data_IF_740441569398
#
_entry.id   IF_740441569398
#
_cell.length_a   1.000
_cell.length_b   1.000
_cell.length_c   1.000
_cell.angle_alpha   90.00
_cell.angle_beta   90.00
_cell.angle_gamma   90.00
#
_symmetry.space_group_name_H-M   'P 1'
#
loop_
_entity.id
_entity.type
_entity.pdbx_description
1 polymer ?
#
# COMPACT_ATOMS: atom_id res chain seq x y z
N UNK A 1 -4.68 -25.77 0.67
CA UNK A 1 -4.89 -25.11 0.07
C UNK A 1 -4.11 -23.99 1.25
N UNK A 2 -5.26 -24.26 2.38
CA UNK A 2 -5.30 -22.76 3.63
C UNK A 2 -3.73 -22.83 4.07
N UNK A 3 -2.94 -23.68 4.08
CA UNK A 3 -1.25 -23.46 4.70
C UNK A 3 -0.53 -22.62 3.84
N UNK A 4 -0.51 -22.76 2.54
CA UNK A 4 -0.02 -21.95 1.94
C UNK A 4 -0.33 -20.73 1.03
N UNK A 5 -1.77 -21.08 1.73
CA UNK A 5 -2.50 -19.21 1.45
C UNK A 5 -2.04 -18.23 2.62
N UNK A 6 -2.11 -19.00 3.78
CA UNK A 6 -1.66 -18.24 4.76
C UNK A 6 0.03 -18.01 4.59
N UNK A 7 0.76 -17.80 4.07
CA UNK A 7 2.03 -17.40 3.81
C UNK A 7 2.09 -15.94 3.16
N UNK A 8 1.10 -15.85 2.31
CA UNK A 8 0.47 -14.91 1.43
C UNK A 8 -0.29 -14.02 1.62
N UNK A 9 -1.31 -14.24 2.82
CA UNK A 9 -2.03 -13.81 3.28
C UNK A 9 -2.08 -14.12 5.10
N UNK A 10 -1.14 -14.35 5.72
CA UNK A 10 -0.32 -14.40 6.62
C UNK A 10 1.12 -13.61 6.73
N UNK A 11 1.73 -12.72 7.18
CA UNK A 11 1.14 -11.63 8.34
C UNK A 11 1.67 -10.27 8.13
N UNK A 12 0.64 -9.42 7.84
CA UNK A 12 0.94 -7.97 8.00
C UNK A 12 1.53 -8.03 8.94
N UNK A 13 2.70 -8.27 9.35
CA UNK A 13 3.43 -8.44 10.83
C UNK A 13 3.37 -6.82 11.01
N UNK A 14 1.79 -6.69 12.18
CA UNK A 14 1.91 -5.43 12.54
C UNK A 14 3.06 -4.67 14.04
N UNK A 15 3.65 -5.66 14.41
CA UNK A 15 5.02 -5.32 14.95
C UNK A 15 6.04 -4.57 14.13
N UNK A 16 6.57 -5.67 13.46
CA UNK A 16 7.66 -5.17 12.54
C UNK A 16 7.19 -3.56 11.94
N UNK A 17 5.97 -3.31 11.26
CA UNK A 17 5.61 -1.98 11.00
C UNK A 17 5.52 -0.85 12.03
N UNK A 18 4.85 -1.58 13.26
CA UNK A 18 4.88 -0.55 14.61
C UNK A 18 6.46 -0.27 15.06
N UNK A 19 7.16 -0.76 14.82
CA UNK A 19 8.40 -0.87 15.30
C UNK A 19 9.67 -0.03 14.70
N UNK A 20 9.30 -0.26 13.33
CA UNK A 20 9.63 0.96 12.28
C UNK A 20 9.53 2.10 12.22
N UNK A 21 8.16 2.07 12.08
CA UNK A 21 7.41 3.08 12.32
C UNK A 21 7.71 4.30 13.52
N UNK A 22 7.57 3.70 14.90
CA UNK A 22 8.23 4.15 16.03
C UNK A 22 9.92 4.87 15.91
N UNK A 23 10.72 4.27 15.22
CA UNK A 23 11.87 4.35 15.23
C UNK A 23 12.12 5.57 14.59
N UNK A 24 11.24 5.74 13.75
CA UNK A 24 11.14 6.72 12.45
C UNK A 24 10.48 8.13 12.89
N UNK A 25 9.37 7.68 13.64
CA UNK A 25 9.13 8.86 14.58
C UNK A 25 9.70 9.88 15.50
N UNK A 26 10.67 8.56 15.94
CA UNK A 26 11.71 8.85 16.89
C UNK A 26 12.68 9.89 16.38
N UNK A 27 13.37 9.54 15.64
CA UNK A 27 13.99 9.95 14.04
C UNK A 27 13.47 11.88 13.81
N UNK A 28 12.51 11.77 13.13
CA UNK A 28 11.61 12.65 13.19
C UNK A 28 11.74 13.61 13.91
N UNK A 29 11.17 13.64 15.31
CA UNK A 29 11.33 14.36 16.47
C UNK A 29 12.42 14.72 17.31
N UNK A 30 13.44 13.87 17.02
CA UNK A 30 14.88 14.19 17.37
C UNK A 30 15.80 14.96 16.23
N UNK A 31 15.77 14.40 14.78
CA UNK A 31 16.46 15.36 13.82
C UNK A 31 15.84 16.69 13.08
N UNK A 32 14.25 16.74 12.79
CA UNK A 32 13.66 17.09 11.81
C UNK A 32 12.88 18.43 12.73
N UNK A 33 11.89 17.78 13.90
CA UNK A 33 11.37 18.59 14.90
C UNK A 33 11.88 20.36 14.71
N UNK A 34 12.98 20.61 14.68
CA UNK A 34 13.97 21.77 15.13
C UNK A 34 13.76 22.87 13.81
N UNK A 35 13.35 22.12 12.51
CA UNK A 35 13.50 22.77 11.04
C UNK A 35 12.24 22.98 10.30
N UNK A 36 11.39 21.81 10.95
CA UNK A 36 9.52 22.37 10.99
C UNK A 36 8.57 22.34 11.76
N UNK A 37 7.37 23.16 11.60
CA UNK A 37 6.16 23.26 13.00
C UNK A 37 5.78 22.08 13.05
N UNK A 38 6.10 20.39 13.69
CA UNK A 38 5.40 19.35 13.44
C UNK A 38 4.59 19.82 14.74
N UNK A 39 3.21 19.40 14.21
CA UNK A 39 2.10 18.93 14.70
C UNK A 39 1.95 17.81 14.58
N UNK A 40 1.85 16.16 13.87
CA UNK A 40 1.83 15.14 14.46
C UNK A 40 2.65 14.27 13.46
N UNK A 41 2.96 13.27 13.85
CA UNK A 41 3.89 12.03 12.67
C UNK A 41 2.66 10.70 12.74
N UNK A 42 1.91 10.68 11.91
CA UNK A 42 1.17 9.50 11.65
C UNK A 42 1.33 8.98 10.65
N UNK A 43 0.47 7.76 10.87
CA UNK A 43 1.22 6.10 9.64
C UNK A 43 0.24 6.85 8.46
N UNK A 44 0.30 6.66 7.36
CA UNK A 44 -0.32 6.70 6.18
C UNK A 44 -0.62 5.41 5.39
N UNK A 45 -0.68 5.61 4.33
CA UNK A 45 -0.79 4.92 3.11
C UNK A 45 -1.60 3.64 3.56
N UNK A 46 -0.81 2.06 2.67
CA UNK A 46 -1.03 0.76 3.08
C UNK A 46 -1.00 0.29 4.75
N UNK A 47 0.13 1.16 5.25
CA UNK A 47 0.09 0.52 6.52
C UNK A 47 -1.57 0.48 7.25
N UNK A 48 -1.76 2.06 7.53
CA UNK A 48 -2.82 2.29 8.16
C UNK A 48 -4.40 1.02 7.88
N UNK A 49 -4.35 1.20 6.42
CA UNK A 49 -5.14 0.00 5.57
C UNK A 49 -5.09 -1.25 5.75
N UNK A 50 -4.29 -2.05 6.15
CA UNK A 50 -3.38 -3.15 6.53
C UNK A 50 -3.64 -3.84 4.84
N UNK A 51 -3.36 -2.91 3.91
CA UNK A 51 -3.30 -3.47 2.60
C UNK A 51 -1.33 -3.80 2.19
N UNK A 52 -0.68 -3.11 2.93
CA UNK A 52 0.97 -2.96 3.00
C UNK A 52 1.24 -4.79 2.84
N UNK A 53 2.19 -5.12 1.90
CA UNK A 53 3.22 -6.60 2.09
C UNK A 53 4.54 -5.98 2.40
N UNK A 54 5.19 -6.94 3.26
CA UNK A 54 6.66 -7.02 3.55
C UNK A 54 7.08 -7.09 2.55
N UNK A 55 8.57 -6.07 1.90
CA UNK A 55 9.28 -6.44 0.56
C UNK A 55 9.11 -6.35 -0.46
N UNK A 56 7.69 -5.33 -0.62
CA UNK A 56 6.92 -4.95 -1.70
C UNK A 56 6.69 -3.29 -1.49
N UNK A 57 6.13 -3.30 -0.48
CA UNK A 57 5.39 -1.86 0.05
C UNK A 57 6.27 -0.96 0.53
N UNK A 58 6.32 0.52 0.19
CA UNK A 58 7.17 1.41 1.36
C UNK A 58 6.78 1.67 2.49
N UNK A 59 7.11 2.33 2.95
CA UNK A 59 6.58 2.83 4.58
C UNK A 59 5.73 4.59 4.25
N UNK A 60 4.63 4.61 4.36
CA UNK A 60 4.01 6.17 4.18
C UNK A 60 4.24 6.50 5.07
N UNK A 61 4.59 7.64 5.94
CA UNK A 61 4.37 8.64 6.89
C UNK A 61 4.36 9.84 6.66
N UNK A 62 3.23 10.28 7.54
CA UNK A 62 2.03 11.59 6.98
C UNK A 62 3.04 11.99 7.93
N UNK A 63 3.64 13.60 7.69
CA UNK A 63 4.37 14.66 9.06
C UNK A 63 3.23 15.74 8.29
N UNK A 64 2.73 16.09 9.99
CA UNK A 64 1.45 17.07 9.59
C UNK A 64 2.58 18.52 10.62
N UNK A 65 2.84 19.21 9.50
CA UNK A 65 3.45 20.51 9.40
C UNK A 65 2.46 21.17 9.58
N UNK A 66 2.53 22.27 10.80
CA UNK A 66 1.59 23.40 10.96
C UNK A 66 -0.17 22.94 10.57
N UNK A 67 -0.99 24.13 10.92
CA UNK A 67 -2.51 23.66 11.00
C UNK A 67 -2.99 24.26 9.65
N UNK A 68 -2.47 24.78 8.70
CA UNK A 68 -3.11 25.81 7.56
C UNK A 68 -2.43 25.38 6.56
N UNK A 69 -2.07 24.84 5.32
CA UNK A 69 -1.54 24.72 4.25
C UNK A 69 -1.35 25.82 3.83
N UNK A 70 0.02 26.30 3.33
CA UNK A 70 0.32 27.40 2.46
C UNK A 70 -0.05 27.55 1.02
N UNK A 71 -0.38 29.16 0.61
CA UNK A 71 -0.61 29.46 -0.50
C UNK A 71 0.16 29.34 -1.49
N UNK A 72 1.78 28.93 -1.73
CA UNK A 72 2.74 28.35 -2.07
C UNK A 72 2.04 27.43 -3.09
N UNK A 73 2.58 26.86 -4.15
CA UNK A 73 2.34 25.56 -4.96
C UNK A 73 3.01 24.13 -4.26
N UNK A 74 2.95 23.28 -4.64
CA UNK A 74 2.68 22.07 -3.59
C UNK A 74 4.93 21.71 -4.23
N UNK A 75 4.82 22.26 -5.31
CA UNK A 75 6.34 21.67 -5.42
C UNK A 75 7.34 22.90 -4.82
N UNK A 76 6.96 23.81 -4.72
CA UNK A 76 7.42 24.83 -3.83
C UNK A 76 7.82 25.06 -2.57
N UNK A 77 6.78 24.42 -1.78
CA UNK A 77 6.53 23.99 -0.36
C UNK A 77 7.36 22.79 -0.11
N UNK A 78 7.40 21.60 -0.93
CA UNK A 78 7.60 20.68 -0.53
C UNK A 78 9.40 21.25 -0.54
N UNK A 79 9.99 21.63 -1.86
CA UNK A 79 11.44 22.08 -1.47
C UNK A 79 11.91 22.68 -0.65
N UNK A 80 10.85 24.07 -0.18
CA UNK A 80 11.21 24.58 0.89
C UNK A 80 11.83 24.11 2.30
N UNK A 81 10.49 22.68 2.23
CA UNK A 81 10.42 21.65 3.25
C UNK A 81 11.26 20.87 3.54
N UNK A 82 11.79 20.21 2.25
CA UNK A 82 13.07 19.45 2.32
C UNK A 82 14.76 20.06 2.41
N UNK A 83 14.80 20.99 1.95
CA UNK A 83 16.09 21.65 2.57
C UNK A 83 16.46 21.92 3.61
N UNK A 84 14.98 22.70 4.46
CA UNK A 84 15.21 22.32 5.95
C UNK A 84 15.54 20.75 6.67
N UNK A 85 14.66 19.98 5.82
CA UNK A 85 15.30 18.68 6.64
C UNK A 85 16.60 18.43 6.41
N UNK A 86 17.03 18.55 5.11
CA UNK A 86 18.40 18.04 4.51
C UNK A 86 19.58 18.97 5.50
N UNK A 87 19.07 20.07 5.95
CA UNK A 87 20.36 20.90 6.58
C UNK A 87 19.97 20.54 8.08
N UNK A 88 19.17 20.20 8.58
CA UNK A 88 18.60 19.24 9.88
C UNK A 88 19.30 17.65 10.09
N UNK A 89 19.29 17.22 8.80
CA UNK A 89 19.77 15.87 8.67
C UNK A 89 20.86 15.82 8.54
N UNK A 90 22.03 16.64 8.04
CA UNK A 90 23.37 17.04 7.18
C UNK A 90 24.27 16.09 8.22
N UNK A 91 24.00 15.38 9.74
CA UNK A 91 25.48 14.82 10.72
C UNK A 91 24.78 13.36 10.38
N UNK A 92 23.71 13.11 10.05
CA UNK A 92 23.26 11.53 9.60
C UNK A 92 23.59 10.78 9.34
N UNK A 93 24.58 10.97 7.85
CA UNK A 93 24.80 10.51 6.60
C UNK A 93 23.61 10.28 6.08
N UNK A 94 22.64 10.89 6.40
CA UNK A 94 21.25 10.67 5.30
C UNK A 94 21.35 12.13 4.14
N UNK A 95 20.67 11.36 3.15
CA UNK A 95 19.94 13.12 2.59
C UNK A 95 18.47 12.49 1.98
N UNK A 96 17.78 13.47 1.84
CA UNK A 96 16.57 13.93 1.59
C UNK A 96 16.20 14.71 -0.16
N UNK A 97 15.20 13.69 -0.60
CA UNK A 97 15.31 14.54 -2.19
C UNK A 97 13.24 14.45 -2.14
N UNK A 98 13.08 15.67 -2.78
CA UNK A 98 11.59 15.95 -3.29
C UNK A 98 11.19 14.96 -4.91
N UNK A 99 10.15 13.81 -4.44
CA UNK A 99 9.70 13.48 -5.31
C UNK A 99 8.18 13.54 -5.70
N UNK A 100 7.46 13.19 -5.99
CA UNK A 100 6.04 13.54 -6.78
C UNK A 100 4.66 14.06 -5.89
N UNK A 101 4.78 13.41 -4.50
CA UNK A 101 3.87 13.89 -3.52
C UNK A 101 4.29 13.44 -1.88
N UNK A 102 5.51 13.31 -2.16
CA UNK A 102 6.20 13.21 -0.79
C UNK A 102 7.55 13.85 -0.44
N UNK A 103 8.99 13.59 0.21
CA UNK A 103 9.96 13.85 0.50
C UNK A 103 10.43 12.37 0.95
N UNK A 104 11.43 11.83 -0.29
CA UNK A 104 12.10 10.59 0.09
C UNK A 104 13.45 10.39 0.68
N UNK A 105 13.49 9.63 1.89
CA UNK A 105 15.19 9.48 2.30
C UNK A 105 14.78 8.38 2.36
N UNK A 106 16.18 7.21 2.24
CA UNK A 106 16.66 5.95 3.16
C UNK A 106 16.58 6.25 4.18
N UNK A 107 16.12 5.23 5.41
CA UNK A 107 16.56 4.92 6.43
C UNK A 107 16.70 3.39 6.52
N UNK A 108 17.44 2.71 7.13
CA UNK A 108 17.58 1.22 7.90
C UNK A 108 17.04 1.01 6.80
N UNK A 109 17.45 0.46 5.18
CA UNK A 109 17.27 -0.33 4.32
C UNK A 109 16.06 -0.20 4.06
N UNK A 110 14.98 0.94 4.35
CA UNK A 110 14.06 0.80 3.98
C UNK A 110 13.42 2.12 3.69
N UNK A 111 12.87 2.74 2.18
CA UNK A 111 12.41 3.85 1.98
C UNK A 111 11.47 4.07 2.44
N UNK A 112 11.48 5.49 3.03
CA UNK A 112 10.52 6.31 3.43
C UNK A 112 9.71 7.16 2.78
N UNK A 113 8.53 7.05 2.14
CA UNK A 113 7.79 8.26 1.83
C UNK A 113 6.77 9.18 3.11
N UNK A 114 7.80 10.45 3.12
CA UNK A 114 7.18 11.15 4.24
C UNK A 114 6.12 12.21 3.56
N UNK A 115 4.83 11.80 3.15
CA UNK A 115 4.28 13.02 2.92
C UNK A 115 3.53 13.93 4.17
N UNK A 116 4.19 15.40 3.25
CA UNK A 116 4.10 16.41 4.44
C UNK A 116 2.30 16.86 3.90
N UNK A 117 2.20 17.16 5.78
CA UNK A 117 0.31 17.45 5.64
C UNK A 117 0.52 18.29 6.53
N UNK A 118 -0.53 19.46 5.92
CA UNK A 118 -1.40 20.49 7.08
C UNK A 118 -2.43 20.07 7.03
N UNK A 119 -2.90 20.52 8.17
CA UNK A 119 -4.26 20.42 9.23
C UNK A 119 -4.44 20.08 10.74
N UNK A 120 -5.56 20.17 11.15
CA UNK A 120 -5.44 19.67 12.80
C UNK A 120 -5.19 18.14 12.38
N UNK A 121 -4.52 17.76 13.76
CA UNK A 121 -4.63 16.85 13.79
C UNK A 121 -5.73 16.01 15.02
N UNK A 122 -6.46 14.78 14.89
CA UNK A 122 -6.52 14.08 13.91
C UNK A 122 -7.19 14.62 12.37
N UNK A 123 -6.96 14.65 11.45
CA UNK A 123 -6.86 15.08 10.31
C UNK A 123 -9.01 14.81 9.75
N UNK A 124 -9.16 15.64 8.63
CA UNK A 124 -8.23 15.59 7.96
C UNK A 124 -6.96 16.60 7.59
N UNK A 125 -6.64 16.07 6.22
CA UNK A 125 -5.54 16.76 5.99
C UNK A 125 -5.24 17.59 5.16
N UNK A 126 -4.80 18.15 4.42
CA UNK A 126 -4.11 18.70 3.04
C UNK A 126 -2.88 18.19 2.33
N UNK A 127 -2.39 17.41 1.64
CA UNK A 127 -1.12 16.92 0.99
C UNK A 127 -1.03 17.56 -0.23
N UNK A 128 0.34 17.83 -0.73
CA UNK A 128 0.57 17.90 -1.94
C UNK A 128 0.46 17.07 -3.23
N UNK A 129 0.12 17.57 -3.82
CA UNK A 129 -0.60 16.60 -5.54
C UNK A 129 0.44 17.94 -7.02
N UNK A 130 1.51 17.45 -7.01
CA UNK A 130 2.28 17.63 -8.40
C UNK A 130 1.89 17.47 -9.24
N UNK A 131 1.09 16.72 -10.02
CA UNK A 131 0.35 16.14 -10.96
C UNK A 131 -0.70 17.26 -11.37
N UNK A 132 -1.48 17.88 -10.33
CA UNK A 132 -2.42 18.83 -11.13
C UNK A 132 -1.91 20.28 -10.00
N UNK A 133 -1.07 20.05 -9.72
CA UNK A 133 -0.16 21.13 -8.98
C UNK A 133 -1.07 21.93 -7.81
N UNK A 134 -1.80 20.96 -7.41
CA UNK A 134 -2.89 21.82 -6.44
C UNK A 134 -2.73 20.86 -5.01
N UNK A 135 -3.24 21.45 -3.79
CA UNK A 135 -3.33 20.72 -2.59
C UNK A 135 -4.26 19.69 -2.58
N UNK A 136 -4.15 18.46 -2.37
CA UNK A 136 -5.63 17.44 -2.03
C UNK A 136 -6.08 17.36 -0.57
N UNK A 137 -7.52 17.49 -0.40
CA UNK A 137 -7.78 16.77 0.46
C UNK A 137 -7.88 15.28 0.98
N UNK A 138 -7.09 14.90 1.89
CA UNK A 138 -7.20 13.15 2.22
C UNK A 138 -7.78 13.50 3.72
N UNK A 139 -8.12 12.07 3.70
CA UNK A 139 -8.67 11.84 5.11
C UNK A 139 -8.41 10.15 5.67
N UNK A 140 -7.12 10.04 6.02
CA UNK A 140 -6.65 8.27 6.60
C UNK A 140 -7.76 7.89 6.96
N UNK A 141 -8.09 8.53 8.24
CA UNK A 141 -9.12 7.86 9.39
C UNK A 141 -10.22 7.51 8.54
N UNK A 142 -11.16 8.11 7.58
CA UNK A 142 -12.05 7.76 7.34
C UNK A 142 -11.96 6.55 6.00
N UNK A 143 -10.40 6.48 5.27
CA UNK A 143 -10.41 5.92 4.35
C UNK A 143 -10.11 4.32 5.05
N UNK A 144 -9.66 4.20 5.78
CA UNK A 144 -9.48 3.18 6.91
C UNK A 144 -10.39 2.48 7.48
N UNK A 145 -11.35 3.56 7.63
CA UNK A 145 -13.12 3.17 7.90
C UNK A 145 -13.78 2.32 7.21
N UNK A 146 -13.30 2.74 5.64
CA UNK A 146 -14.48 2.18 4.47
C UNK A 146 -13.34 0.59 4.48
N UNK A 147 -12.00 1.18 4.66
CA UNK A 147 -11.49 -0.34 4.40
C UNK A 147 -12.14 -1.57 4.98
N UNK A 148 -12.21 -1.31 6.67
CA UNK A 148 -12.63 -1.77 7.73
C UNK A 148 -14.06 -2.83 7.43
N UNK A 149 -14.91 -1.75 7.17
CA UNK A 149 -16.30 -1.98 6.82
C UNK A 149 -16.22 -3.07 5.65
N UNK A 150 -15.16 -3.12 4.54
CA UNK A 150 -15.66 -3.53 3.33
C UNK A 150 -14.81 -4.82 3.52
N UNK A 151 -13.87 -4.80 4.43
CA UNK A 151 -13.32 -6.25 5.15
C UNK A 151 -14.44 -6.71 5.53
N UNK A 152 -15.01 -6.55 6.78
CA UNK A 152 -15.62 -7.53 7.32
C UNK A 152 -16.88 -7.73 6.71
N UNK A 153 -17.53 -6.92 5.90
CA UNK A 153 -18.76 -7.40 4.69
C UNK A 153 -18.83 -8.02 4.06
N UNK A 154 -16.97 -8.36 3.46
CA UNK A 154 -16.85 -9.29 2.55
C UNK A 154 -16.40 -10.92 2.57
N UNK A 155 -16.72 -10.70 4.41
CA UNK A 155 -16.45 -11.96 5.16
C UNK A 155 -14.97 -12.39 4.95
N UNK A 156 -14.33 -11.36 5.25
CA UNK A 156 -12.37 -11.10 5.41
C UNK A 156 -11.98 -11.36 4.07
N UNK A 157 -12.18 -11.12 3.06
CA UNK A 157 -11.62 -11.39 1.24
C UNK A 157 -10.95 -10.39 0.74
N UNK A 158 -11.91 -9.10 1.01
CA UNK A 158 -11.10 -7.73 0.54
C UNK A 158 -9.08 -7.16 0.50
N UNK A 159 -8.57 -7.53 1.93
CA UNK A 159 -7.88 -7.64 1.98
C UNK A 159 -6.33 -8.58 1.66
N UNK A 160 -6.97 -10.04 1.54
CA UNK A 160 -6.28 -10.81 0.66
C UNK A 160 -6.57 -10.49 -0.63
N UNK A 161 -7.44 -10.46 -1.61
CA UNK A 161 -6.93 -9.89 -2.88
C UNK A 161 -6.72 -8.64 -3.19
N UNK A 162 -6.35 -7.85 -2.24
CA UNK A 162 -5.81 -6.50 -2.28
C UNK A 162 -3.99 -7.62 -2.74
N UNK A 163 -3.65 -7.87 -1.68
CA UNK A 163 -2.31 -8.20 -1.43
C UNK A 163 -1.74 -9.31 -2.41
N UNK A 164 -2.88 -10.05 -2.99
CA UNK A 164 -2.41 -10.72 -3.95
C UNK A 164 -2.50 -9.72 -5.23
N UNK A 165 -2.87 -9.20 -5.71
CA UNK A 165 -3.21 -8.49 -6.89
C UNK A 165 -1.67 -7.35 -6.96
N UNK A 166 -1.32 -6.81 -5.43
CA UNK A 166 -0.37 -6.06 -5.13
C UNK A 166 0.99 -6.76 -5.52
N UNK A 167 0.95 -7.94 -4.46
CA UNK A 167 2.25 -9.26 -5.15
C UNK A 167 2.44 -9.21 -6.72
N UNK A 168 1.21 -9.64 -7.44
CA UNK A 168 1.02 -10.16 -9.24
C UNK A 168 1.91 -8.62 -9.60
N UNK A 169 1.63 -7.75 -9.23
CA UNK A 169 2.22 -6.69 -9.89
C UNK A 169 3.76 -6.76 -9.52
N UNK A 170 3.95 -7.00 -8.42
CA UNK A 170 5.44 -6.41 -8.11
C UNK A 170 6.29 -7.31 -9.11
N UNK A 171 5.36 -8.13 -9.51
CA UNK A 171 6.14 -9.30 -10.59
C UNK A 171 6.17 -8.73 -12.28
N UNK A 172 5.79 -7.80 -12.26
CA UNK A 172 4.88 -7.12 -13.71
C UNK A 172 6.20 -6.19 -13.77
N UNK A 173 6.69 -6.06 -15.70
CA UNK A 173 7.86 -5.09 -15.83
C UNK A 173 7.21 -3.43 -15.58
N UNK A 174 5.67 -3.91 -16.05
CA UNK A 174 5.17 -2.49 -15.87
C UNK A 174 4.67 -2.27 -14.55
N UNK A 175 4.75 -1.51 -13.78
CA UNK A 175 3.41 -1.35 -12.47
C UNK A 175 2.57 -0.63 -12.11
N UNK A 176 1.21 -1.00 -11.77
CA UNK A 176 0.29 -0.47 -11.51
C UNK A 176 0.51 0.86 -10.53
N UNK A 177 -0.08 1.97 -10.19
CA UNK A 177 -0.08 2.44 -9.27
C UNK A 177 -1.07 2.14 -7.81
N UNK A 178 -0.66 1.71 -6.92
CA UNK A 178 -1.10 0.54 -5.75
C UNK A 178 -2.33 1.18 -5.05
N UNK A 179 -2.26 2.20 -5.06
CA UNK A 179 -3.19 3.52 -4.09
C UNK A 179 -4.44 3.29 -5.08
N UNK A 180 -4.78 3.30 -6.45
CA UNK A 180 -5.25 3.80 -7.64
C UNK A 180 -6.03 2.04 -7.58
N UNK A 181 -5.24 1.39 -7.61
CA UNK A 181 -5.26 -0.38 -7.25
C UNK A 181 -6.42 -0.78 -6.52
N UNK A 182 -5.92 -0.32 -4.95
CA UNK A 182 -6.62 -0.37 -3.79
C UNK A 182 -7.98 -0.03 -3.86
N UNK A 183 -8.10 1.49 -4.48
CA UNK A 183 -9.72 1.83 -4.38
C UNK A 183 -10.37 1.09 -5.26
N UNK A 184 -9.82 0.85 -6.48
CA UNK A 184 -10.77 0.46 -7.35
C UNK A 184 -11.20 -0.94 -6.98
N UNK A 185 -10.52 -1.84 -5.84
CA UNK A 185 -10.65 -3.49 -5.46
C UNK A 185 -11.94 -3.29 -4.46
N UNK A 186 -11.55 -2.00 -3.24
CA UNK A 186 -12.58 -1.58 -2.40
C UNK A 186 -13.95 -1.41 -2.88
N UNK A 187 -13.93 -0.55 -4.54
CA UNK A 187 -15.45 -0.02 -5.16
C UNK A 187 -15.97 -1.70 -5.57
N UNK A 188 -15.23 -2.23 -6.07
CA UNK A 188 -15.84 -3.80 -7.02
C UNK A 188 -16.21 -4.43 -5.68
N UNK A 189 -15.14 -4.37 -4.64
CA UNK A 189 -15.96 -5.13 -3.20
C UNK A 189 -17.19 -4.59 -2.46
N UNK A 190 -17.29 -3.35 -2.74
CA UNK A 190 -18.43 -2.60 -1.94
C UNK A 190 -19.69 -2.74 -2.58
N UNK A 191 -19.66 -3.32 -4.08
CA UNK A 191 -20.82 -3.00 -5.17
C UNK A 191 -20.98 -4.15 -5.41
N UNK A 192 -20.18 -5.11 -5.31
CA UNK A 192 -20.85 -6.90 -6.01
C UNK A 192 -20.53 -7.93 -4.65
N UNK A 193 -22.46 -8.00 -4.16
CA UNK A 193 -22.29 -9.33 -2.85
C UNK A 193 -21.26 -10.77 -3.51
N UNK A 194 -21.73 -10.68 -4.44
CA UNK A 194 -21.22 -12.60 -4.96
C UNK A 194 -19.78 -13.12 -4.75
N UNK A 195 -18.98 -11.89 -4.71
CA UNK A 195 -17.67 -11.98 -4.12
C UNK A 195 -17.39 -12.67 -2.65
N UNK A 196 -18.83 -12.13 -2.03
CA UNK A 196 -18.89 -13.14 -0.44
C UNK A 196 -18.71 -14.13 -0.48
N UNK A 197 -19.31 -14.91 -1.04
CA UNK A 197 -19.58 -16.31 -1.12
C UNK A 197 -18.23 -17.01 -2.18
N UNK A 198 -17.65 -16.22 -2.99
CA UNK A 198 -16.53 -16.80 -3.53
C UNK A 198 -15.39 -17.58 -3.37
N UNK A 199 -14.97 -18.45 -4.03
CA UNK A 199 -13.13 -18.84 -3.39
C UNK A 199 -12.62 -17.70 -3.74
N UNK A 200 -11.48 -17.42 -3.11
CA UNK A 200 -10.40 -15.92 -3.25
C UNK A 200 -9.94 -16.34 -4.61
N UNK A 201 -9.49 -17.75 -5.32
CA UNK A 201 -9.23 -17.47 -6.81
C UNK A 201 -10.09 -17.32 -8.01
N UNK A 202 -11.72 -17.90 -7.53
CA UNK A 202 -12.80 -17.45 -8.53
C UNK A 202 -12.64 -15.39 -8.44
N UNK A 203 -12.14 -15.27 -7.08
CA UNK A 203 -12.28 -13.64 -7.09
C UNK A 203 -11.53 -13.18 -7.59
N UNK A 204 -10.32 -13.48 -7.79
CA UNK A 204 -8.99 -13.13 -8.52
C UNK A 204 -9.75 -12.93 -9.80
N UNK A 205 -10.14 -14.08 -10.71
CA UNK A 205 -10.43 -14.08 -11.90
C UNK A 205 -11.52 -12.95 -12.53
N UNK A 206 -12.82 -13.05 -11.21
CA UNK A 206 -13.18 -11.57 -11.56
C UNK A 206 -13.34 -10.52 -11.46
N UNK A 207 -12.02 -9.96 -10.42
CA UNK A 207 -11.83 -8.64 -10.26
C UNK A 207 -10.51 -8.76 -11.21
N UNK A 208 -9.52 -9.80 -11.73
CA UNK A 208 -8.49 -9.20 -12.83
C UNK A 208 -9.48 -8.91 -14.55
N UNK A 209 -10.41 -9.36 -14.60
CA UNK A 209 -11.18 -9.21 -15.67
C UNK A 209 -11.63 -7.56 -15.76
N UNK A 210 -12.92 -7.24 -14.38
CA UNK A 210 -13.01 -6.18 -13.90
C UNK A 210 -12.03 -5.55 -14.25
N UNK A 211 -10.77 -5.19 -13.62
CA UNK A 211 -9.76 -4.38 -13.86
C UNK A 211 -8.67 -4.23 -15.23
N UNK A 212 -9.44 -5.28 -16.05
CA UNK A 212 -8.29 -5.11 -17.44
C UNK A 212 -6.86 -5.42 -17.21
N UNK A 213 -6.68 -6.48 -15.87
CA UNK A 213 -5.34 -7.39 -15.74
C UNK A 213 -5.14 -8.34 -16.56
N UNK A 214 -5.24 -8.10 -17.83
CA UNK A 214 -5.21 -8.89 -19.03
C UNK A 214 -4.66 -10.59 -18.58
N UNK A 215 -3.42 -10.33 -18.32
CA UNK A 215 -2.12 -11.78 -18.01
C UNK A 215 -2.68 -12.10 -16.79
N UNK A 216 -2.79 -10.94 -15.85
CA UNK A 216 -3.94 -12.02 -14.33
C UNK A 216 -4.74 -12.74 -14.98
N UNK A 217 -5.74 -12.24 -15.91
CA UNK A 217 -7.26 -12.90 -15.90
C UNK A 217 -6.59 -13.96 -16.73
N UNK A 218 -6.14 -14.50 -17.82
CA UNK A 218 -5.99 -15.40 -18.35
C UNK A 218 -5.37 -16.46 -17.57
N UNK A 219 -3.98 -16.15 -16.46
CA UNK A 219 -3.64 -17.13 -15.72
C UNK A 219 -4.96 -18.05 -14.84
N UNK A 220 -5.52 -16.77 -14.11
CA UNK A 220 -6.95 -16.93 -13.23
C UNK A 220 -7.51 -18.31 -14.13
N UNK A 221 -8.08 -17.48 -15.20
CA UNK A 221 -9.11 -18.17 -15.73
C UNK A 221 -8.45 -20.08 -16.50
N UNK A 222 -7.07 -19.78 -16.81
CA UNK A 222 -6.87 -20.73 -17.16
C UNK A 222 -6.17 -21.74 -15.91
N UNK A 223 -5.93 -21.70 -14.10
CA UNK A 223 -6.13 -22.09 -13.38
C UNK A 223 -7.50 -22.76 -13.04
N UNK A 224 -8.42 -21.77 -13.29
CA UNK A 224 -9.97 -22.08 -12.79
C UNK A 224 -10.62 -23.25 -13.83
N UNK A 225 -9.98 -23.10 -15.72
CA UNK A 225 -10.60 -24.18 -16.08
C UNK A 225 -10.01 -25.12 -16.07
N UNK A 226 -9.08 -25.42 -15.41
CA UNK A 226 -7.88 -26.77 -15.21
C UNK A 226 -8.85 -27.61 -14.38
N UNK A 227 -9.60 -26.76 -13.33
CA UNK A 227 -10.42 -27.27 -12.06
C UNK A 227 -11.57 -27.90 -12.49
N UNK A 228 -12.48 -27.18 -13.64
CA UNK A 228 -13.95 -27.93 -13.71
C UNK A 228 -13.18 -29.13 -14.89
N UNK A 229 -12.78 -29.36 -15.68
CA UNK A 229 -12.38 -30.01 -16.69
C UNK A 229 -12.14 -31.40 -15.75
N UNK A 230 -12.13 -31.76 -14.89
CA UNK A 230 -12.22 -33.25 -14.28
C UNK A 230 -10.45 -33.66 -13.93
N UNK A 231 -9.62 -33.22 -14.45
CA UNK A 231 -8.35 -33.44 -14.54
C UNK A 231 -7.49 -33.22 -13.19
N UNK A 232 -8.12 -33.29 -12.23
CA UNK A 232 -7.29 -33.14 -11.02
C UNK A 232 -7.45 -34.27 -10.12
N UNK A 233 -6.84 -34.92 -10.05
CA UNK A 233 -6.28 -35.67 -8.55
C UNK A 233 -5.08 -35.51 -7.90
N UNK A 234 -4.31 -34.28 -8.03
CA UNK A 234 -3.37 -33.32 -7.36
C UNK A 234 -3.19 -31.84 -7.65
N UNK A 235 -2.60 -31.35 -5.80
CA UNK A 235 -2.44 -30.09 -6.02
C UNK A 235 -1.59 -29.25 -6.35
N UNK A 236 -0.98 -30.08 -7.35
CA UNK A 236 0.43 -29.98 -7.76
C UNK A 236 0.68 -28.69 -9.14
N UNK A 237 -0.60 -29.32 -9.76
CA UNK A 237 -0.85 -28.80 -11.02
C UNK A 237 -1.46 -27.35 -10.94
N UNK A 238 -2.03 -27.33 -10.32
CA UNK A 238 -2.63 -25.66 -9.72
C UNK A 238 -1.44 -24.93 -9.15
N UNK A 239 -0.41 -25.44 -8.26
CA UNK A 239 0.46 -24.60 -7.52
C UNK A 239 0.99 -24.32 -9.28
N UNK A 240 1.53 -24.80 -9.96
CA UNK A 240 2.36 -25.01 -11.33
C UNK A 240 1.61 -24.00 -11.40
N UNK A 241 0.71 -23.93 -12.11
CA UNK A 241 0.16 -22.39 -13.16
C UNK A 241 -0.10 -21.22 -12.28
N UNK A 242 0.12 -21.23 -10.62
CA UNK A 242 -0.07 -19.83 -10.23
C UNK A 242 1.78 -19.37 -9.87
N UNK A 243 2.53 -20.00 -10.31
CA UNK A 243 4.24 -20.13 -10.20
C UNK A 243 3.98 -18.80 -11.61
N UNK A 244 3.64 -19.10 -12.61
CA UNK A 244 3.52 -18.17 -13.75
C UNK A 244 3.15 -16.64 -13.19
N UNK A 245 2.54 -16.62 -12.05
CA UNK A 245 1.78 -15.18 -11.55
C UNK A 245 3.09 -14.97 -10.72
N UNK A 246 3.03 -15.56 -9.74
CA UNK A 246 3.72 -15.63 -8.29
C UNK A 246 5.00 -16.00 -8.17
N UNK A 247 5.50 -16.60 -8.90
CA UNK A 247 6.98 -16.60 -8.65
C UNK A 247 7.03 -18.23 -8.38
N UNK A 248 8.63 -18.56 -8.82
CA UNK A 248 8.61 -20.20 -8.32
C UNK A 248 8.28 -20.70 -6.25
N UNK A 249 8.16 -19.26 -5.43
CA UNK A 249 8.39 -19.31 -4.15
C UNK A 249 7.11 -19.34 -3.73
N UNK A 250 6.18 -19.30 -4.82
CA UNK A 250 4.38 -19.87 -4.29
C UNK A 250 4.55 -21.39 -4.61
N UNK A 251 4.16 -21.58 -3.41
CA UNK A 251 3.06 -23.23 -2.67
C UNK A 251 4.66 -23.85 -1.78
N UNK A 252 5.95 -22.59 -1.80
CA UNK A 252 6.78 -23.54 -1.04
C UNK A 252 6.60 -23.17 0.80
N UNK A 253 6.20 -24.06 1.66
CA UNK A 253 6.49 -23.70 3.24
C UNK A 253 7.76 -23.23 3.54
N UNK A 254 8.49 -22.72 4.14
CA UNK A 254 9.49 -22.20 4.65
C UNK A 254 9.93 -22.65 5.89
#
# INVERSE_FOLDING_TARGET
MFAVYNKYLASFDQKIYDDKFNSIRKFIQNNIKGAVSIVDVVKGGSDIRKSAIPGVSDMDILMVIGTKKPSALPLVALKSIDSGINTAIMNTKLSSYVGTHAIYFPFNNTSIDLLVAYGKSPGPYYIPNRDINNWIKTDPKSIKGKFFASQTQSRERLLPTIRLVKKWNSYQNIKLESYETEMKLLNIFENDDTLKTMKIFDIIEVVSNRLDFKKLYDISSRANRYVSQGKMKTLEGKIKIWKEAFGDTFGKQQ
#
